data_IF_526454277736
#
_entry.id   IF_526454277736
#
_cell.length_a   1.000
_cell.length_b   1.000
_cell.length_c   1.000
_cell.angle_alpha   90.00
_cell.angle_beta   90.00
_cell.angle_gamma   90.00
#
_symmetry.space_group_name_H-M   'P 1'
#
loop_
_entity.id
_entity.type
_entity.pdbx_description
1 polymer ?
#
# COMPACT_ATOMS: atom_id res chain seq x y z
N UNK A 1 6.07 14.13 10.43
CA UNK A 1 7.00 13.74 11.01
C UNK A 1 8.79 14.06 10.40
N UNK A 2 8.08 13.56 9.03
CA UNK A 2 9.23 13.04 8.19
C UNK A 2 10.22 14.33 7.53
N UNK A 3 9.44 15.41 7.69
CA UNK A 3 9.50 16.92 7.07
C UNK A 3 10.02 17.52 8.59
N UNK A 4 9.81 17.37 9.29
CA UNK A 4 10.13 18.05 10.37
C UNK A 4 11.78 17.64 10.19
N UNK A 5 11.94 15.90 10.98
CA UNK A 5 13.63 15.62 10.56
C UNK A 5 14.28 16.31 9.79
N UNK A 6 14.21 15.88 8.57
CA UNK A 6 14.35 16.60 7.44
C UNK A 6 14.82 18.23 7.16
N UNK A 7 14.18 18.92 7.53
CA UNK A 7 14.84 20.48 8.25
C UNK A 7 15.64 20.17 9.46
N UNK A 8 15.47 19.57 10.24
CA UNK A 8 16.20 19.34 11.38
C UNK A 8 17.95 18.70 11.14
N UNK A 9 17.61 17.87 9.97
CA UNK A 9 18.94 17.45 10.06
C UNK A 9 19.89 18.42 8.87
N UNK A 10 19.23 19.44 8.02
CA UNK A 10 19.86 20.33 6.95
C UNK A 10 20.07 21.52 8.01
N UNK A 11 19.11 21.68 9.12
CA UNK A 11 19.76 23.01 10.29
C UNK A 11 21.24 22.73 10.40
N UNK A 12 21.85 21.31 10.91
CA UNK A 12 22.57 20.83 11.36
C UNK A 12 24.09 20.25 10.29
N UNK A 13 23.67 19.79 9.18
CA UNK A 13 24.22 19.80 8.02
C UNK A 13 23.69 19.76 6.81
N UNK A 14 23.75 21.33 6.62
CA UNK A 14 23.64 21.97 5.46
C UNK A 14 23.54 21.18 3.64
N UNK A 15 24.75 20.78 3.85
CA UNK A 15 25.54 19.98 2.57
C UNK A 15 24.71 18.83 2.84
N UNK A 16 24.38 18.27 3.63
CA UNK A 16 23.88 16.66 3.30
C UNK A 16 23.06 16.69 2.69
N UNK A 17 22.96 15.64 1.59
CA UNK A 17 22.10 15.66 0.11
C UNK A 17 20.74 14.54 1.00
N UNK A 18 19.46 15.25 0.86
CA UNK A 18 18.06 14.73 1.52
C UNK A 18 17.67 14.55 0.02
N UNK A 19 17.19 12.96 0.66
CA UNK A 19 16.10 12.55 -0.82
C UNK A 19 14.80 12.09 0.33
N UNK A 20 13.76 12.46 -0.65
CA UNK A 20 12.91 11.65 -0.34
C UNK A 20 11.83 10.94 -1.25
N UNK A 21 10.75 9.28 -0.57
CA UNK A 21 10.46 8.57 -1.61
C UNK A 21 9.30 8.15 -0.84
N UNK A 22 8.75 6.92 -1.73
CA UNK A 22 7.65 5.91 -1.20
C UNK A 22 6.63 6.49 -2.07
N UNK A 23 5.76 5.71 -1.75
CA UNK A 23 4.31 5.77 -2.37
C UNK A 23 3.02 7.38 -2.14
N UNK A 24 3.79 7.84 -1.14
CA UNK A 24 2.72 8.72 -0.75
C UNK A 24 3.10 10.21 -1.79
N UNK A 25 4.68 9.84 -2.12
CA UNK A 25 5.04 10.95 -2.60
C UNK A 25 5.77 10.95 -4.77
N UNK A 26 4.15 10.88 -4.87
CA UNK A 26 4.62 10.64 -6.74
C UNK A 26 3.76 11.43 -7.41
N UNK A 27 4.29 11.42 -8.62
CA UNK A 27 3.43 12.07 -10.16
C UNK A 27 4.00 13.92 -9.31
N UNK A 28 2.49 14.44 -9.81
CA UNK A 28 2.30 15.96 -9.39
C UNK A 28 2.92 16.64 -8.09
N UNK A 29 2.57 15.54 -7.02
CA UNK A 29 2.91 15.48 -5.97
C UNK A 29 4.35 16.01 -5.63
N UNK A 30 4.74 15.26 -5.89
CA UNK A 30 6.61 14.86 -5.99
C UNK A 30 7.14 17.12 -6.30
N UNK A 31 6.81 17.12 -7.54
CA UNK A 31 7.74 18.63 -7.63
C UNK A 31 6.86 19.53 -6.71
N UNK A 32 5.34 19.19 -6.65
CA UNK A 32 4.72 20.27 -5.45
C UNK A 32 5.86 20.23 -3.94
N UNK A 33 6.10 19.05 -3.73
CA UNK A 33 6.54 19.33 -2.28
C UNK A 33 8.08 19.95 -2.54
N UNK A 34 9.11 19.59 -3.32
CA UNK A 34 9.88 19.85 -3.43
C UNK A 34 10.52 21.30 -3.56
N UNK A 35 9.16 22.36 -4.93
CA UNK A 35 9.25 23.27 -4.26
C UNK A 35 8.76 23.93 -2.94
N UNK A 36 8.17 23.68 -2.16
CA UNK A 36 7.42 23.90 -1.09
C UNK A 36 8.16 23.86 -0.07
N UNK A 37 8.92 22.65 -0.23
CA UNK A 37 9.98 22.31 0.65
C UNK A 37 11.78 22.25 0.68
N UNK A 38 12.24 23.37 0.42
CA UNK A 38 13.82 23.63 -0.04
C UNK A 38 14.81 22.75 0.55
N UNK A 39 14.68 22.03 2.13
CA UNK A 39 15.31 21.19 2.53
C UNK A 39 15.48 19.57 2.01
N UNK A 40 14.68 19.49 1.01
CA UNK A 40 14.36 18.27 0.42
C UNK A 40 14.92 18.57 -1.23
N UNK A 41 16.27 17.94 -1.19
CA UNK A 41 16.79 18.20 -2.70
C UNK A 41 16.73 17.38 -4.08
N UNK A 42 16.27 15.95 -3.56
CA UNK A 42 15.59 14.71 -4.73
C UNK A 42 14.23 13.98 -3.90
N UNK A 43 13.73 13.89 -4.82
CA UNK A 43 12.38 13.03 -4.76
C UNK A 43 12.24 12.26 -5.58
N UNK A 44 12.52 10.42 -5.47
CA UNK A 44 12.53 9.01 -6.10
C UNK A 44 11.03 8.66 -6.34
N UNK A 45 10.52 8.93 -7.36
CA UNK A 45 9.26 8.69 -7.86
C UNK A 45 9.12 7.41 -8.29
N UNK A 46 8.25 6.10 -7.46
CA UNK A 46 8.55 4.89 -8.02
C UNK A 46 9.21 4.14 -7.02
N UNK A 47 10.11 3.06 -7.56
CA UNK A 47 11.09 1.86 -6.87
C UNK A 47 12.18 2.67 -6.89
N UNK A 48 12.76 2.91 -5.57
CA UNK A 48 13.93 3.67 -5.12
C UNK A 48 15.16 2.86 -5.85
N UNK A 49 15.56 1.32 -5.85
CA UNK A 49 16.42 0.71 -5.62
C UNK A 49 17.92 1.50 -6.85
N UNK A 50 17.59 1.56 -8.05
CA UNK A 50 17.99 1.58 -9.30
C UNK A 50 18.40 3.38 -8.96
N UNK A 51 17.61 4.05 -8.69
CA UNK A 51 17.28 5.46 -8.79
C UNK A 51 18.74 6.38 -8.18
N UNK A 52 18.19 5.56 -6.51
CA UNK A 52 19.14 6.00 -5.41
C UNK A 52 20.45 5.19 -5.15
N UNK A 53 20.45 4.38 -6.01
CA UNK A 53 22.09 3.46 -6.36
C UNK A 53 22.74 4.38 -7.39
N UNK A 54 22.26 5.00 -8.08
CA UNK A 54 23.08 6.06 -9.22
C UNK A 54 22.96 7.15 -8.47
N UNK A 55 21.85 8.09 -7.90
CA UNK A 55 22.58 9.00 -7.27
C UNK A 55 23.51 9.39 -6.06
N UNK A 56 23.68 7.71 -5.64
CA UNK A 56 24.84 7.46 -4.02
C UNK A 56 26.16 7.46 -5.11
N UNK A 57 26.62 6.77 -6.06
CA UNK A 57 27.27 6.61 -7.28
C UNK A 57 28.08 7.98 -8.15
N UNK A 58 27.02 8.88 -8.04
CA UNK A 58 27.25 9.71 -8.88
C UNK A 58 28.20 11.15 -7.53
N UNK A 59 27.31 11.14 -6.33
CA UNK A 59 27.94 11.60 -5.27
C UNK A 59 29.14 11.32 -4.60
N UNK A 60 29.51 9.80 -5.05
CA UNK A 60 30.51 9.27 -4.58
C UNK A 60 31.72 9.42 -5.51
N UNK A 61 31.67 9.78 -6.45
CA UNK A 61 32.44 10.26 -7.79
C UNK A 61 32.62 12.00 -7.56
N UNK A 62 32.10 12.95 -6.16
CA UNK A 62 32.47 13.92 -6.31
C UNK A 62 31.61 14.86 -7.36
N UNK A 63 30.65 14.02 -7.98
CA UNK A 63 29.39 14.51 -8.56
C UNK A 63 28.99 15.96 -7.66
N UNK A 64 28.40 17.10 -8.63
CA UNK A 64 27.23 17.79 -7.50
C UNK A 64 26.26 17.76 -7.69
N UNK A 65 25.32 18.19 -6.72
CA UNK A 65 23.45 18.17 -7.32
C UNK A 65 22.98 18.38 -8.20
N UNK A 66 23.43 19.87 -8.59
CA UNK A 66 23.47 20.49 -9.45
C UNK A 66 23.56 19.85 -11.41
N UNK A 67 24.80 19.00 -10.91
CA UNK A 67 25.28 18.19 -12.63
C UNK A 67 24.23 16.16 -12.35
N UNK A 68 23.38 15.93 -11.60
CA UNK A 68 23.11 15.12 -11.68
C UNK A 68 22.41 14.74 -12.56
N UNK A 69 22.49 13.52 -13.74
CA UNK A 69 22.28 13.35 -14.77
C UNK A 69 20.67 13.18 -14.75
N UNK A 70 19.80 13.55 -15.98
CA UNK A 70 18.62 12.90 -16.06
C UNK A 70 18.13 11.77 -15.94
N UNK A 71 17.69 11.06 -14.83
CA UNK A 71 17.72 9.99 -14.46
C UNK A 71 15.69 9.41 -14.07
N UNK A 72 15.43 8.05 -15.18
CA UNK A 72 14.11 7.77 -14.44
C UNK A 72 13.83 7.27 -12.99
N UNK A 73 12.98 7.97 -12.63
CA UNK A 73 12.37 8.34 -11.29
C UNK A 73 13.14 9.09 -10.68
N UNK A 74 14.31 9.79 -10.51
CA UNK A 74 14.62 11.28 -9.89
C UNK A 74 13.74 12.20 -10.12
N UNK A 75 13.24 13.01 -9.60
CA UNK A 75 12.40 14.21 -9.65
C UNK A 75 13.90 15.29 -9.04
N UNK A 76 13.89 16.25 -9.71
CA UNK A 76 14.28 17.43 -9.16
C UNK A 76 14.11 18.60 -9.52
N UNK A 77 14.25 19.91 -9.26
CA UNK A 77 13.94 21.32 -9.14
C UNK A 77 13.61 21.75 -11.15
N UNK A 78 14.77 20.84 -11.65
CA UNK A 78 14.88 20.99 -13.06
C UNK A 78 13.68 20.44 -13.84
N UNK A 79 13.23 19.41 -12.65
CA UNK A 79 12.66 18.80 -13.52
C UNK A 79 10.65 19.38 -14.22
N UNK A 80 10.27 19.47 -15.24
CA UNK A 80 9.44 19.97 -15.93
C UNK A 80 8.29 19.78 -15.35
N UNK A 81 7.26 20.51 -14.79
CA UNK A 81 6.18 20.07 -14.09
C UNK A 81 5.26 19.12 -15.34
N UNK A 82 5.05 18.01 -14.76
CA UNK A 82 4.74 16.63 -15.88
C UNK A 82 3.29 17.12 -15.42
N UNK A 83 2.67 17.45 -17.16
CA UNK A 83 1.32 17.22 -17.62
C UNK A 83 1.31 15.71 -17.63
N UNK A 84 1.18 14.72 -16.78
CA UNK A 84 0.38 13.26 -16.74
C UNK A 84 1.80 12.38 -16.50
N UNK A 85 1.03 11.78 -14.86
CA UNK A 85 1.89 10.83 -14.37
C UNK A 85 3.40 10.83 -14.82
N UNK A 86 4.06 11.44 -14.48
CA UNK A 86 5.87 11.69 -14.39
C UNK A 86 6.29 10.34 -14.90
N UNK A 87 7.74 10.34 -15.45
CA UNK A 87 8.60 9.22 -15.28
C UNK A 87 8.74 8.57 -13.73
N UNK A 88 8.12 7.27 -13.84
CA UNK A 88 8.44 6.61 -12.16
C UNK A 88 9.55 5.34 -12.68
N UNK A 89 10.04 5.28 -12.44
CA UNK A 89 11.40 4.05 -12.35
C UNK A 89 10.62 2.84 -11.56
N UNK A 90 10.46 1.94 -12.48
CA UNK A 90 9.94 0.45 -12.19
C UNK A 90 11.14 -0.73 -12.87
N UNK A 91 11.28 -1.67 -11.28
CA UNK A 91 12.10 -2.85 -11.59
C UNK A 91 11.40 -3.56 -12.48
N UNK A 92 11.79 -4.13 -13.63
CA UNK A 92 11.05 -5.32 -14.19
C UNK A 92 11.14 -6.49 -13.95
N UNK A 93 12.16 -6.85 -13.88
CA UNK A 93 12.33 -8.33 -12.64
C UNK A 93 12.88 -8.20 -11.43
N UNK A 94 11.77 -8.38 -10.81
CA UNK A 94 12.30 -8.72 -9.57
C UNK A 94 13.26 -9.72 -8.75
N UNK A 95 13.91 -10.56 -9.25
CA UNK A 95 14.78 -11.68 -9.52
C UNK A 95 16.00 -10.81 -8.88
N UNK A 96 16.29 -9.69 -10.00
CA UNK A 96 17.98 -9.16 -9.52
C UNK A 96 17.15 -8.17 -8.07
N UNK A 97 16.26 -7.96 -7.14
CA UNK A 97 16.06 -7.74 -6.16
C UNK A 97 16.83 -8.64 -5.05
N UNK A 98 18.17 -7.26 -4.42
CA UNK A 98 18.45 -8.00 -3.34
C UNK A 98 18.18 -8.69 -2.41
N UNK A 99 18.43 -9.68 -1.35
CA UNK A 99 17.97 -10.03 -0.03
C UNK A 99 17.75 -8.61 0.70
N UNK A 100 16.61 -8.15 1.33
CA UNK A 100 17.20 -7.02 2.37
C UNK A 100 18.07 -7.35 3.38
N UNK A 101 18.42 -6.40 3.72
CA UNK A 101 19.66 -6.24 5.13
C UNK A 101 18.53 -5.54 6.71
N UNK A 102 18.71 -6.39 6.89
CA UNK A 102 18.32 -5.83 8.51
C UNK A 102 19.05 -5.51 9.91
N UNK A 103 20.46 -5.94 9.35
CA UNK A 103 21.50 -6.02 10.27
C UNK A 103 21.15 -4.88 11.03
N UNK A 104 21.36 -3.46 10.78
CA UNK A 104 21.10 -2.16 11.46
C UNK A 104 20.24 -2.26 12.52
N UNK A 105 18.85 -2.82 11.61
CA UNK A 105 17.95 -2.39 12.52
C UNK A 105 17.68 -3.19 13.77
N UNK A 106 17.86 -4.35 13.98
CA UNK A 106 18.40 -5.49 14.65
C UNK A 106 19.61 -5.15 15.71
N UNK A 107 20.28 -4.43 15.10
CA UNK A 107 21.47 -3.78 16.07
C UNK A 107 20.96 -2.96 16.90
N UNK A 108 19.83 -1.72 16.55
CA UNK A 108 19.15 -0.74 17.16
C UNK A 108 18.28 -1.09 17.93
N UNK A 109 17.28 -2.29 17.88
CA UNK A 109 16.60 -2.99 18.80
C UNK A 109 17.16 -3.39 19.15
N UNK A 110 18.10 -4.12 19.39
CA UNK A 110 19.46 -4.74 20.69
C UNK A 110 19.81 -4.03 21.91
N UNK A 111 19.71 -2.61 21.32
CA UNK A 111 20.37 -1.45 22.27
C UNK A 111 19.42 -0.92 23.22
N UNK A 112 17.79 -1.28 22.90
CA UNK A 112 16.97 -0.77 23.11
C UNK A 112 16.48 -1.27 24.76
N UNK A 113 16.39 -0.15 25.89
CA UNK A 113 16.20 -0.84 27.19
C UNK A 113 14.95 -2.26 26.92
N UNK A 114 15.30 -2.46 28.22
CA UNK A 114 13.76 -3.87 27.97
C UNK A 114 12.69 -3.79 27.84
N UNK A 115 12.27 -2.01 28.81
CA UNK A 115 10.81 -1.93 28.44
C UNK A 115 10.43 -1.20 27.43
N UNK A 116 11.40 -1.23 26.71
CA UNK A 116 11.11 -0.90 25.14
C UNK A 116 10.95 -1.95 24.16
N UNK A 117 11.97 -3.13 24.00
CA UNK A 117 11.76 -4.10 23.11
C UNK A 117 10.19 -4.59 23.12
N UNK A 118 10.19 -5.00 21.35
CA UNK A 118 9.07 -5.83 21.02
C UNK A 118 9.61 -7.04 20.12
N UNK A 119 8.55 -7.73 20.06
CA UNK A 119 8.60 -8.79 19.10
C UNK A 119 8.60 -8.73 17.73
N UNK A 120 10.28 -8.03 17.07
CA UNK A 120 10.24 -7.77 15.41
C UNK A 120 9.41 -8.57 14.33
N UNK A 121 8.72 -8.29 13.52
CA UNK A 121 8.56 -8.97 12.29
C UNK A 121 9.54 -8.53 11.18
N UNK A 122 9.58 -9.34 10.41
CA UNK A 122 10.23 -9.54 9.32
C UNK A 122 9.27 -8.77 7.87
N UNK A 123 9.44 -7.66 7.63
CA UNK A 123 8.58 -7.37 6.21
C UNK A 123 9.37 -8.00 5.22
N UNK A 124 8.59 -8.88 4.02
CA UNK A 124 8.67 -9.64 2.86
C UNK A 124 7.81 -9.01 1.75
N UNK A 125 7.96 -9.52 1.02
CA UNK A 125 7.37 -9.56 -0.62
C UNK A 125 7.42 -11.01 -1.46
N UNK A 126 6.31 -11.28 -1.96
CA UNK A 126 6.23 -11.86 -3.15
C UNK A 126 5.82 -11.25 -4.54
N UNK A 127 5.56 -10.22 -4.28
CA UNK A 127 4.89 -9.65 -5.72
C UNK A 127 4.91 -8.23 -5.42
N UNK A 128 5.39 -7.17 -6.45
CA UNK A 128 4.98 -5.78 -6.74
C UNK A 128 3.81 -5.49 -7.64
N UNK A 129 2.75 -4.48 -7.26
CA UNK A 129 1.11 -4.12 -7.87
C UNK A 129 0.23 -4.92 -7.39
N UNK A 130 -1.01 -5.21 -7.97
CA UNK A 130 -1.97 -5.58 -7.86
C UNK A 130 -2.40 -6.16 -9.27
N UNK A 131 -2.63 -7.54 -8.81
CA UNK A 131 -2.96 -8.69 -10.09
C UNK A 131 -4.20 -8.37 -10.30
N UNK A 132 -5.12 -7.69 -9.71
CA UNK A 132 -6.55 -7.33 -10.15
C UNK A 132 -6.80 -6.13 -10.67
N UNK A 133 -5.54 -5.38 -10.40
CA UNK A 133 -5.65 -3.92 -11.88
C UNK A 133 -5.25 -4.25 -12.73
N UNK A 134 -5.89 -4.51 -14.23
CA UNK A 134 -5.45 -4.84 -15.18
C UNK A 134 -5.64 -3.50 -16.03
N UNK A 135 -4.87 -3.23 -16.60
CA UNK A 135 -5.07 -1.96 -17.55
C UNK A 135 -5.67 -2.49 -18.66
N UNK A 136 -6.94 -1.99 -19.15
CA UNK A 136 -7.26 -2.49 -21.01
C UNK A 136 -7.02 -1.52 -21.45
N UNK A 137 -6.75 -2.02 -23.14
CA UNK A 137 -6.39 -1.54 -24.35
C UNK A 137 -6.64 0.15 -24.17
N UNK A 138 -7.81 0.61 -23.82
CA UNK A 138 -8.05 1.47 -23.78
C UNK A 138 -7.56 2.57 -22.94
N UNK A 139 -6.78 2.18 -21.57
CA UNK A 139 -5.88 3.14 -21.35
C UNK A 139 -7.18 3.40 -20.09
N UNK A 140 -7.82 2.53 -19.50
CA UNK A 140 -8.65 2.51 -18.74
C UNK A 140 -8.73 1.66 -17.68
N UNK A 141 -8.13 2.14 -16.22
CA UNK A 141 -7.87 1.76 -14.92
C UNK A 141 -8.74 0.60 -14.28
N UNK A 142 -8.44 -0.87 -14.82
CA UNK A 142 -9.33 -1.71 -14.24
C UNK A 142 -8.67 -2.00 -13.00
N UNK A 143 -9.43 -1.85 -11.63
CA UNK A 143 -8.50 -1.95 -10.26
C UNK A 143 -9.90 -1.54 -9.45
N UNK A 144 -9.74 -1.72 -7.94
CA UNK A 144 -10.61 -1.26 -7.37
C UNK A 144 -11.08 0.22 -7.21
N UNK A 145 -11.92 0.67 -7.64
CA UNK A 145 -12.21 2.60 -7.62
C UNK A 145 -12.11 3.21 -6.59
N UNK A 146 -11.74 3.07 -5.02
CA UNK A 146 -11.52 4.34 -4.17
C UNK A 146 -9.93 3.15 -4.13
N UNK A 147 -9.17 2.62 -4.96
CA UNK A 147 -7.47 2.35 -4.86
C UNK A 147 -6.65 3.12 -5.08
N UNK A 148 -5.83 3.39 -4.40
CA UNK A 148 -5.00 4.36 -5.21
C UNK A 148 -2.99 3.86 -4.87
N UNK A 149 -3.25 2.52 -4.54
CA UNK A 149 -2.11 1.92 -4.21
C UNK A 149 -0.94 1.64 -5.43
N UNK A 150 -1.50 1.91 -6.82
CA UNK A 150 -0.85 1.20 -7.47
C UNK A 150 -0.90 2.59 -8.83
N UNK A 151 -0.69 3.53 -8.07
CA UNK A 151 -0.54 4.66 -9.21
C UNK A 151 0.47 4.80 -9.60
N UNK A 152 2.13 4.92 -8.84
CA UNK A 152 3.52 5.32 -9.45
C UNK A 152 3.93 3.94 -10.13
N UNK A 153 3.35 2.80 -10.91
CA UNK A 153 3.56 1.51 -11.12
C UNK A 153 2.29 0.77 -11.42
N UNK A 154 2.91 0.67 -12.94
CA UNK A 154 2.52 -0.59 -13.93
C UNK A 154 2.60 -2.34 -13.72
N UNK A 155 1.69 -2.59 -14.17
CA UNK A 155 1.27 -4.11 -14.13
C UNK A 155 1.48 -4.97 -12.44
N UNK A 156 1.59 -6.59 -13.43
CA UNK A 156 1.74 -6.98 -11.58
C UNK A 156 3.01 -7.71 -12.11
N UNK A 157 4.10 -7.97 -11.34
CA UNK A 157 5.17 -8.79 -10.78
C UNK A 157 5.33 -9.65 -9.51
N UNK A 158 6.21 -10.62 -9.94
CA UNK A 158 6.16 -11.73 -8.90
C UNK A 158 7.48 -12.22 -8.75
N UNK A 159 8.34 -12.18 -7.47
CA UNK A 159 9.34 -13.30 -7.60
C UNK A 159 9.10 -14.68 -7.80
N UNK A 160 9.70 -15.31 -7.89
CA UNK A 160 9.54 -17.24 -7.90
C UNK A 160 9.74 -17.37 -6.50
N UNK A 161 8.82 -18.97 -6.21
CA UNK A 161 8.89 -19.75 -5.23
C UNK A 161 9.97 -19.78 -4.50
N UNK A 162 11.14 -20.12 -4.88
CA UNK A 162 12.08 -20.35 -5.03
C UNK A 162 13.36 -19.20 -4.20
N UNK A 163 12.83 -18.19 -4.75
CA UNK A 163 13.53 -17.35 -4.31
C UNK A 163 12.87 -16.77 -2.81
N UNK A 164 11.28 -16.61 -2.87
CA UNK A 164 10.70 -16.44 -1.61
C UNK A 164 11.30 -17.16 -0.53
N UNK A 165 11.60 -18.43 -0.88
CA UNK A 165 11.48 -19.06 -0.20
C UNK A 165 12.64 -19.51 0.61
N UNK A 166 13.25 -18.99 -0.04
CA UNK A 166 15.13 -19.19 0.15
C UNK A 166 15.28 -17.87 0.89
N UNK A 167 14.56 -16.15 0.70
CA UNK A 167 14.62 -15.04 1.29
C UNK A 167 14.09 -15.15 2.66
N UNK A 168 13.14 -15.50 2.77
CA UNK A 168 12.40 -15.86 4.22
C UNK A 168 13.51 -16.92 5.01
N UNK A 169 13.76 -18.05 5.21
CA UNK A 169 14.58 -19.10 5.30
C UNK A 169 16.08 -18.33 5.70
N UNK A 170 16.59 -17.77 4.63
CA UNK A 170 17.74 -16.53 5.22
C UNK A 170 17.58 -15.75 6.29
N UNK A 171 16.45 -15.12 5.88
CA UNK A 171 17.07 -13.92 7.31
C UNK A 171 16.02 -14.10 8.22
N UNK A 172 14.38 -15.51 8.39
CA UNK A 172 14.42 -15.56 9.70
C UNK A 172 15.62 -16.29 10.57
N UNK A 173 16.25 -17.21 9.57
CA UNK A 173 17.46 -17.85 10.52
C UNK A 173 18.68 -16.99 11.18
N UNK A 174 18.91 -16.25 10.00
CA UNK A 174 19.90 -15.02 10.56
C UNK A 174 19.48 -13.94 11.62
N UNK A 175 18.08 -13.67 11.67
CA UNK A 175 17.88 -12.74 12.52
C UNK A 175 16.95 -13.50 13.78
N UNK A 176 17.03 -15.01 13.83
CA UNK A 176 16.25 -15.52 14.93
C UNK A 176 14.63 -14.79 14.99
N UNK A 177 14.31 -14.44 13.75
CA UNK A 177 13.11 -13.86 13.92
C UNK A 177 11.90 -14.92 13.01
N UNK A 178 10.79 -15.48 13.60
CA UNK A 178 9.77 -16.38 12.85
C UNK A 178 8.33 -15.28 12.67
N UNK A 179 8.35 -14.19 12.66
CA UNK A 179 6.91 -13.73 12.00
C UNK A 179 7.60 -12.55 11.32
N UNK A 180 6.54 -12.90 10.32
CA UNK A 180 6.94 -12.04 8.87
C UNK A 180 5.81 -11.67 8.35
N UNK A 181 5.27 -10.51 7.76
CA UNK A 181 4.52 -9.95 7.00
C UNK A 181 4.67 -9.63 5.94
N UNK A 182 4.16 -10.33 4.66
CA UNK A 182 4.06 -9.64 3.09
C UNK A 182 3.43 -8.47 3.02
N UNK A 183 4.18 -7.90 2.27
CA UNK A 183 4.13 -6.53 2.32
C UNK A 183 3.16 -5.84 0.80
N UNK A 184 2.84 -7.13 0.39
CA UNK A 184 2.16 -7.42 -0.79
C UNK A 184 0.63 -6.30 -0.87
N UNK A 185 0.47 -5.95 -2.24
CA UNK A 185 -0.90 -4.90 -1.72
C UNK A 185 -2.24 -5.97 -1.92
N UNK A 186 -2.03 -7.59 -2.31
CA UNK A 186 -2.94 -8.43 -2.66
C UNK A 186 -1.66 -9.49 -2.78
N UNK A 187 -2.21 -10.55 -1.83
CA UNK A 187 -1.07 -12.49 -2.41
C UNK A 187 -1.66 -12.77 -3.64
N UNK A 188 -1.29 -13.00 -4.98
CA UNK A 188 -1.61 -14.14 -5.99
C UNK A 188 -1.94 -15.25 -5.59
N UNK A 189 -3.00 -16.31 -5.21
CA UNK A 189 -3.74 -17.07 -5.02
C UNK A 189 -3.16 -18.41 -5.32
N UNK A 190 -2.90 -18.58 -6.61
CA UNK A 190 -2.27 -19.90 -6.82
C UNK A 190 -0.13 -19.78 -6.31
N UNK A 191 0.35 -18.54 -6.60
CA UNK A 191 1.41 -18.61 -6.30
C UNK A 191 2.06 -18.64 -5.10
N UNK A 192 0.97 -17.88 -4.46
CA UNK A 192 0.95 -17.58 -3.29
C UNK A 192 1.61 -19.61 -2.19
N UNK A 193 0.21 -20.25 -2.73
CA UNK A 193 0.30 -21.45 -2.61
C UNK A 193 1.38 -22.16 -2.60
N UNK A 194 2.15 -22.10 -3.38
CA UNK A 194 3.40 -22.98 -4.01
C UNK A 194 4.43 -22.38 -2.87
N UNK A 195 3.95 -20.91 -2.32
CA UNK A 195 4.93 -20.44 -1.57
C UNK A 195 5.10 -20.90 -0.37
N UNK A 196 3.57 -21.10 0.22
CA UNK A 196 3.10 -21.55 1.37
C UNK A 196 3.16 -22.90 1.73
N UNK A 197 3.15 -23.76 1.10
CA UNK A 197 3.18 -25.15 0.94
C UNK A 197 4.64 -25.34 1.33
N UNK A 198 5.81 -24.64 0.35
CA UNK A 198 7.47 -24.49 0.80
C UNK A 198 7.79 -24.69 2.08
N UNK A 199 7.12 -23.41 2.40
CA UNK A 199 7.13 -22.75 3.69
C UNK A 199 6.78 -23.59 4.92
N UNK A 200 6.11 -24.14 4.49
CA UNK A 200 5.60 -25.81 5.72
C UNK A 200 6.15 -26.47 5.66
N UNK A 201 6.94 -26.68 4.75
CA UNK A 201 7.86 -28.30 4.77
C UNK A 201 8.88 -27.87 5.52
N UNK A 202 9.62 -26.36 5.82
CA UNK A 202 10.53 -25.91 6.42
C UNK A 202 10.58 -26.49 8.05
N UNK A 203 9.05 -26.82 8.11
CA UNK A 203 9.19 -27.16 10.00
C UNK A 203 9.55 -26.19 11.18
N UNK A 204 9.28 -25.40 10.69
CA UNK A 204 9.16 -23.81 11.88
C UNK A 204 8.09 -23.21 12.32
N UNK A 205 8.12 -22.54 12.99
CA UNK A 205 6.42 -21.81 13.96
C UNK A 205 6.38 -20.61 13.53
N UNK A 206 6.41 -20.07 11.76
CA UNK A 206 5.87 -19.00 11.06
C UNK A 206 4.89 -18.63 12.08
N UNK A 207 4.78 -17.32 11.85
CA UNK A 207 3.60 -16.50 12.10
C UNK A 207 3.54 -15.54 11.00
N UNK A 208 2.72 -15.56 10.01
CA UNK A 208 2.71 -15.03 8.73
C UNK A 208 1.53 -13.56 9.33
N UNK A 209 1.77 -12.83 8.67
CA UNK A 209 0.30 -12.01 7.86
C UNK A 209 0.82 -11.22 6.76
N UNK A 210 -0.95 -11.31 5.64
CA UNK A 210 -0.75 -10.55 4.35
C UNK A 210 -2.11 -10.67 4.27
N UNK A 211 -2.10 -9.40 2.78
CA UNK A 211 -3.41 -8.86 2.86
C UNK A 211 -3.86 -9.74 1.25
N UNK A 212 -4.99 -10.12 1.39
CA UNK A 212 -5.52 -10.89 0.51
C UNK A 212 -6.79 -10.32 -0.46
N UNK A 213 -7.44 -11.19 -1.49
CA UNK A 213 -8.63 -11.41 -1.97
C UNK A 213 -9.71 -11.84 -1.40
N UNK A 214 -11.29 -11.88 -1.61
CA UNK A 214 -12.04 -12.29 -0.82
C UNK A 214 -11.96 -13.83 -1.73
N UNK A 215 -11.95 -13.46 -3.03
CA UNK A 215 -11.88 -14.26 -4.15
C UNK A 215 -10.67 -15.77 -4.00
N UNK A 216 -9.95 -15.54 -2.92
CA UNK A 216 -9.32 -17.14 -2.35
C UNK A 216 -9.72 -18.07 -1.89
N UNK A 217 -9.56 -19.10 -2.73
CA UNK A 217 -10.32 -20.31 -2.26
C UNK A 217 -9.84 -21.30 -0.84
N UNK A 218 -10.93 -21.80 -0.49
CA UNK A 218 -10.56 -22.50 0.93
C UNK A 218 -9.26 -23.48 1.45
N UNK A 219 -9.08 -24.24 -0.09
CA UNK A 219 -7.71 -25.56 0.02
C UNK A 219 -6.76 -24.28 0.00
N UNK A 220 -6.33 -22.83 -0.71
CA UNK A 220 -5.34 -22.04 -0.48
C UNK A 220 -5.45 -21.29 0.86
N UNK A 221 -6.12 -21.01 1.71
CA UNK A 221 -6.65 -20.88 3.59
C UNK A 221 -5.81 -21.67 3.98
N UNK A 222 -6.07 -23.21 3.75
CA UNK A 222 -5.47 -24.03 4.25
C UNK A 222 -4.05 -24.46 4.18
N UNK A 223 -3.25 -24.31 2.79
CA UNK A 223 -2.22 -24.25 2.87
C UNK A 223 -1.38 -23.15 3.73
N UNK A 224 -2.40 -22.00 3.56
CA UNK A 224 -1.57 -20.48 4.39
C UNK A 224 -1.77 -21.29 5.52
N UNK A 225 -2.42 -21.66 6.05
CA UNK A 225 -3.13 -22.24 7.86
C UNK A 225 -1.79 -23.02 8.22
N UNK A 226 -1.72 -24.40 7.62
CA UNK A 226 -0.74 -25.08 7.47
C UNK A 226 0.82 -24.36 7.42
N UNK A 227 1.39 -23.63 6.90
CA UNK A 227 2.51 -23.00 6.73
C UNK A 227 2.33 -21.83 8.08
N UNK A 228 1.31 -21.78 9.33
CA UNK A 228 1.53 -20.81 9.96
C UNK A 228 1.11 -19.37 9.37
N UNK A 229 -0.13 -19.21 8.98
CA UNK A 229 -0.80 -17.77 8.42
C UNK A 229 -1.57 -17.76 9.84
N UNK A 230 -1.20 -16.16 10.48
CA UNK A 230 -1.55 -16.21 12.03
C UNK A 230 -3.08 -15.39 11.75
N UNK A 231 -2.54 -14.18 10.47
CA UNK A 231 -3.59 -12.78 10.79
C UNK A 231 -3.61 -12.27 9.04
N UNK A 232 -4.54 -12.73 8.68
CA UNK A 232 -4.85 -12.11 7.31
C UNK A 232 -5.82 -10.54 7.04
N UNK A 233 -5.82 -9.30 6.35
CA UNK A 233 -6.34 -8.66 5.96
C UNK A 233 -7.33 -8.96 4.36
N UNK A 234 -8.19 -9.22 4.54
CA UNK A 234 -8.73 -10.20 3.65
C UNK A 234 -10.19 -8.85 3.11
N UNK A 235 -9.67 -8.05 1.73
CA UNK A 235 -9.94 -7.08 0.50
C UNK A 235 -11.63 -7.38 0.56
N UNK A 236 -12.63 -6.85 1.67
CA UNK A 236 -13.79 -7.34 2.25
C UNK A 236 -14.65 -6.05 1.91
N UNK A 237 -14.19 -4.61 1.96
CA UNK A 237 -14.97 -3.52 1.87
C UNK A 237 -16.45 -3.37 2.12
N UNK A 238 -17.06 -4.52 1.47
CA UNK A 238 -18.97 -4.03 1.80
C UNK A 238 -18.91 -5.64 1.77
N UNK A 239 -20.37 -5.20 2.07
CA UNK A 239 -21.36 -6.63 2.39
C UNK A 239 -22.78 -6.63 1.84
N UNK A 240 -22.67 -5.72 0.72
CA UNK A 240 -24.11 -5.84 -0.52
C UNK A 240 -23.11 -6.04 -1.93
N UNK A 241 -23.94 -6.60 -2.78
CA UNK A 241 -22.70 -7.15 -3.78
C UNK A 241 -23.34 -5.87 -4.70
N UNK A 242 -24.39 -4.97 -4.49
CA UNK A 242 -24.69 -4.02 -5.71
C UNK A 242 -23.47 -2.73 -5.19
N UNK A 243 -23.20 -2.72 -3.87
CA UNK A 243 -21.99 -1.58 -3.70
C UNK A 243 -20.78 -2.21 -4.05
N UNK A 244 -20.24 -3.81 -3.99
CA UNK A 244 -18.85 -4.21 -4.23
C UNK A 244 -18.64 -4.18 -5.71
N UNK A 245 -20.04 -3.95 -6.39
CA UNK A 245 -20.09 -4.16 -7.91
C UNK A 245 -19.46 -1.97 -8.02
N UNK A 246 -20.28 -1.04 -7.59
CA UNK A 246 -19.64 0.17 -8.04
C UNK A 246 -17.80 0.24 -7.40
N UNK A 247 -17.48 -0.62 -6.51
CA UNK A 247 -16.56 -0.49 -6.25
C UNK A 247 -15.13 -1.57 -6.89
N UNK A 248 -15.87 -1.84 -7.73
CA UNK A 248 -15.32 -2.37 -8.77
C UNK A 248 -14.48 -3.84 -7.71
N UNK A 249 -14.78 -4.80 -7.16
CA UNK A 249 -14.40 -5.51 -6.25
C UNK A 249 -14.45 -6.97 -6.95
N UNK A 250 -15.17 -6.93 -7.82
CA UNK A 250 -15.01 -8.62 -8.31
C UNK A 250 -15.83 -9.61 -7.89
N UNK A 251 -16.08 -9.24 -6.56
CA UNK A 251 -16.91 -10.31 -5.58
C UNK A 251 -18.45 -9.94 -5.62
N UNK A 252 -18.71 -10.60 -4.44
CA UNK A 252 -20.28 -10.76 -3.68
C UNK A 252 -20.59 -10.81 -2.30
N UNK A 253 -21.53 -10.26 -2.17
CA UNK A 253 -21.61 -10.82 -0.64
C UNK A 253 -21.37 -12.01 0.16
N UNK A 254 -21.75 -12.93 -0.63
CA UNK A 254 -21.49 -14.51 -0.31
C UNK A 254 -20.50 -14.66 -0.31
N UNK A 255 -19.77 -14.66 -1.48
CA UNK A 255 -17.98 -14.87 -1.63
C UNK A 255 -17.67 -13.74 -0.14
N UNK A 256 -17.59 -12.97 0.45
CA UNK A 256 -17.49 -11.71 1.16
C UNK A 256 -17.38 -13.08 2.52
N UNK A 257 -18.76 -13.28 3.04
CA UNK A 257 -19.17 -14.30 3.92
C UNK A 257 -18.45 -15.82 4.26
N UNK A 258 -18.16 -16.24 3.12
CA UNK A 258 -17.62 -17.32 3.05
C UNK A 258 -16.17 -17.45 3.58
N UNK A 259 -15.31 -16.12 2.93
CA UNK A 259 -14.11 -15.58 3.39
C UNK A 259 -14.19 -15.93 4.97
N UNK A 260 -14.90 -14.97 4.99
CA UNK A 260 -14.69 -14.99 6.58
C UNK A 260 -15.21 -16.15 7.36
N UNK A 261 -16.33 -16.79 7.55
CA UNK A 261 -16.47 -18.42 7.80
C UNK A 261 -14.68 -18.83 7.69
N UNK A 262 -14.25 -19.23 6.35
CA UNK A 262 -12.94 -20.31 6.62
C UNK A 262 -12.07 -19.35 6.92
N UNK A 263 -11.96 -18.27 7.25
CA UNK A 263 -10.77 -17.66 8.08
C UNK A 263 -10.71 -18.67 9.48
N UNK A 264 -12.51 -17.81 10.11
CA UNK A 264 -12.67 -18.61 11.69
C UNK A 264 -12.43 -20.24 11.58
N UNK A 265 -13.04 -21.10 10.86
CA UNK A 265 -12.90 -22.65 10.45
C UNK A 265 -11.23 -22.83 10.76
N UNK A 266 -10.71 -22.04 9.85
CA UNK A 266 -9.09 -22.44 10.18
C UNK A 266 -8.52 -21.87 10.96
N UNK A 267 -8.57 -20.91 12.06
CA UNK A 267 -8.46 -20.59 12.99
C UNK A 267 -6.86 -18.80 12.49
N UNK A 268 -7.28 -18.78 11.27
CA UNK A 268 -6.89 -17.40 10.83
C UNK A 268 -7.49 -15.93 11.36
N UNK A 269 -6.72 -15.17 11.95
CA UNK A 269 -7.45 -14.18 12.38
C UNK A 269 -7.73 -12.86 11.70
N UNK A 270 -8.89 -12.63 11.00
CA UNK A 270 -9.17 -11.33 9.61
C UNK A 270 -9.28 -10.50 10.57
N UNK A 271 -8.73 -9.26 9.68
CA UNK A 271 -8.91 -8.39 10.11
C UNK A 271 -9.44 -7.09 9.47
N UNK A 272 -9.96 -7.28 8.61
CA UNK A 272 -10.61 -6.86 7.45
C UNK A 272 -11.53 -5.41 7.61
N UNK A 273 -11.61 -4.62 6.69
CA UNK A 273 -12.42 -3.39 6.52
C UNK A 273 -13.24 -3.38 6.33
N UNK A 274 -14.48 -2.82 6.66
CA UNK A 274 -16.29 -2.22 5.81
C UNK A 274 -15.90 -0.73 5.60
N UNK A 275 -15.93 -0.47 4.31
CA UNK A 275 -15.81 1.16 4.09
C UNK A 275 -17.11 1.35 4.52
N UNK A 276 -17.64 2.57 4.88
CA UNK A 276 -18.74 3.10 5.12
C UNK A 276 -18.86 4.94 4.54
N UNK A 277 -19.79 5.13 3.91
CA UNK A 277 -19.76 6.70 3.44
C UNK A 277 -19.10 6.45 1.83
N UNK A 278 -19.03 5.61 1.26
CA UNK A 278 -18.73 5.61 -0.37
C UNK A 278 -19.32 6.39 -1.02
N UNK A 279 -18.98 7.38 -1.75
CA UNK A 279 -19.74 7.89 -2.59
C UNK A 279 -20.79 7.10 -3.71
N UNK A 280 -21.85 7.31 -3.98
CA UNK A 280 -22.66 6.17 -4.59
C UNK A 280 -23.72 5.44 -4.11
N UNK A 281 -23.39 5.04 -2.60
CA UNK A 281 -24.10 3.86 -2.56
C UNK A 281 -25.05 4.40 -1.65
N UNK A 282 -26.33 3.33 -1.96
CA UNK A 282 -27.73 3.69 -1.53
C UNK A 282 -28.27 3.25 -0.49
N UNK A 283 -29.64 3.15 -0.14
CA UNK A 283 -30.08 2.86 1.21
C UNK A 283 -30.34 1.46 0.98
N UNK A 284 -30.53 1.24 -0.20
CA UNK A 284 -30.39 -0.51 -0.35
C UNK A 284 -29.57 -0.95 -0.07
N UNK A 285 -28.31 -0.32 -0.79
CA UNK A 285 -26.54 -1.33 -0.10
C UNK A 285 -26.31 -1.04 1.03
N UNK A 286 -26.72 -0.13 1.94
CA UNK A 286 -26.99 0.00 3.52
C UNK A 286 -27.91 -1.10 4.06
N UNK A 287 -29.13 -1.35 4.19
CA UNK A 287 -30.25 -2.33 4.24
C UNK A 287 -29.48 -3.78 3.76
N UNK A 288 -28.80 -4.10 3.11
CA UNK A 288 -28.23 -5.09 2.33
C UNK A 288 -27.13 -5.58 3.69
N UNK A 289 -26.34 -4.67 3.68
CA UNK A 289 -25.08 -4.43 4.23
C UNK A 289 -25.42 -4.97 6.02
N UNK A 290 -26.30 -4.62 6.35
CA UNK A 290 -26.85 -4.56 7.78
C UNK A 290 -27.60 -6.26 7.81
N UNK A 291 -28.53 -6.58 7.34
CA UNK A 291 -28.69 -7.69 7.40
C UNK A 291 -27.60 -9.10 6.99
N UNK A 292 -26.79 -8.46 6.09
CA UNK A 292 -25.70 -9.30 5.75
C UNK A 292 -24.67 -9.37 7.55
N UNK A 293 -24.59 -8.32 8.41
CA UNK A 293 -23.83 -8.06 9.24
C UNK A 293 -24.53 -9.37 10.54
N UNK A 294 -25.79 -9.12 9.97
CA UNK A 294 -26.98 -9.88 11.44
C UNK A 294 -26.41 -10.98 11.17
N UNK A 295 -26.21 -11.89 10.11
CA UNK A 295 -25.54 -13.17 9.77
C UNK A 295 -24.17 -12.79 10.68
N UNK A 296 -23.55 -12.42 10.09
CA UNK A 296 -22.01 -12.11 10.10
C UNK A 296 -21.67 -12.36 11.41
N UNK A 297 -23.00 -12.21 13.23
CA UNK A 297 -21.96 -11.71 13.97
C UNK A 297 -21.09 -12.90 15.20
N UNK A 298 -21.72 -14.14 14.07
CA UNK A 298 -20.74 -15.36 14.93
C UNK A 298 -19.38 -15.35 14.53
N UNK A 299 -18.77 -14.49 13.40
CA UNK A 299 -17.52 -14.27 12.57
C UNK A 299 -16.99 -13.08 13.30
N UNK A 300 -15.52 -13.06 13.28
CA UNK A 300 -15.05 -11.87 13.79
C UNK A 300 -15.32 -10.42 13.33
N UNK A 301 -15.53 -9.38 13.95
CA UNK A 301 -16.03 -8.15 13.66
C UNK A 301 -15.15 -7.40 12.88
N UNK A 302 -15.79 -6.83 11.40
CA UNK A 302 -15.18 -5.98 10.86
C UNK A 302 -14.73 -4.43 11.01
N UNK A 303 -13.66 -3.93 10.81
CA UNK A 303 -13.30 -2.58 11.17
C UNK A 303 -13.49 -1.20 10.51
N UNK A 304 -14.90 -0.97 11.03
CA UNK A 304 -15.79 -0.14 10.50
C UNK A 304 -14.74 1.28 9.84
N UNK A 305 -14.18 1.94 8.39
CA UNK A 305 -13.55 2.56 8.10
C UNK A 305 -14.23 3.46 7.07
N UNK A 306 -13.83 4.96 7.45
CA UNK A 306 -14.66 5.89 6.78
C UNK A 306 -14.12 5.82 4.98
N UNK A 307 -14.57 6.15 3.74
CA UNK A 307 -14.10 6.34 2.73
C UNK A 307 -13.42 7.47 2.76
N UNK A 308 -12.15 7.31 2.00
CA UNK A 308 -10.97 8.87 1.93
C UNK A 308 -10.73 8.85 0.26
N UNK A 309 -11.07 9.64 -0.11
CA UNK A 309 -10.80 10.30 -1.28
C UNK A 309 -9.14 9.79 -2.05
N UNK A 310 -8.86 8.78 -2.09
CA UNK A 310 -7.23 8.99 -2.48
C UNK A 310 -7.45 9.49 -3.64
N UNK A 311 -5.69 10.19 -4.08
CA UNK A 311 -5.83 10.78 -5.07
C UNK A 311 -5.45 9.58 -6.90
N UNK A 312 -5.76 10.35 -7.48
CA UNK A 312 -5.69 8.97 -8.62
C UNK A 312 -6.01 8.19 -8.66
N UNK A 313 -6.97 7.56 -7.56
CA UNK A 313 -8.01 6.51 -7.62
C UNK A 313 -9.25 6.71 -8.92
N UNK A 314 -9.57 6.02 -8.97
CA UNK A 314 -10.93 5.58 -10.39
C UNK A 314 -12.22 6.70 -9.92
N UNK A 315 -12.06 6.80 -7.97
CA UNK A 315 -13.31 7.69 -7.65
C UNK A 315 -12.81 9.52 -8.20
N UNK A 316 -11.54 9.63 -8.00
CA UNK A 316 -10.98 10.84 -8.19
C UNK A 316 -10.95 11.85 -9.65
N UNK A 317 -10.44 10.24 -10.42
CA UNK A 317 -10.60 10.50 -12.20
C UNK A 317 -11.74 10.55 -12.73
N UNK A 318 -13.05 10.28 -11.92
CA UNK A 318 -13.92 10.47 -12.67
C UNK A 318 -15.27 10.45 -11.44
N UNK A 319 -14.97 12.06 -10.83
CA UNK A 319 -15.45 12.37 -9.46
C UNK A 319 -17.68 12.46 -10.30
N UNK A 320 -17.75 12.72 -11.35
CA UNK A 320 -19.38 12.95 -11.68
C UNK A 320 -20.00 11.97 -11.39
N UNK A 321 -19.29 10.67 -11.62
CA UNK A 321 -19.69 8.91 -11.79
C UNK A 321 -20.35 8.86 -10.27
N UNK A 322 -19.72 9.65 -9.82
CA UNK A 322 -20.02 9.10 -7.74
C UNK A 322 -20.83 10.32 -7.54
N UNK A 323 -21.39 11.35 -8.02
CA UNK A 323 -21.78 12.37 -7.64
C UNK A 323 -21.02 13.47 -7.42
N UNK A 324 -20.09 13.21 -7.03
CA UNK A 324 -18.97 14.59 -6.57
C UNK A 324 -19.01 15.42 -7.22
N UNK A 325 -18.92 16.76 -6.78
CA UNK A 325 -19.11 18.13 -7.31
C UNK A 325 -17.90 18.77 -7.47
N UNK A 326 -16.66 18.49 -6.14
CA UNK A 326 -15.52 19.28 -6.01
C UNK A 326 -14.90 18.14 -4.95
N UNK A 327 -13.65 18.45 -5.75
CA UNK A 327 -12.24 17.75 -5.17
C UNK A 327 -11.36 18.81 -4.37
N UNK A 328 -10.94 18.72 -3.04
CA UNK A 328 -9.94 19.53 -2.34
C UNK A 328 -8.94 18.33 -1.23
N UNK A 329 -7.86 19.34 -1.36
CA UNK A 329 -7.16 18.70 -0.19
C UNK A 329 -8.19 18.22 1.52
N UNK A 330 -7.53 17.03 1.84
CA UNK A 330 -8.08 16.63 3.35
C UNK A 330 -8.11 18.04 4.56
N UNK A 331 -9.12 18.39 5.28
CA UNK A 331 -8.84 19.42 6.36
C UNK A 331 -7.94 19.13 6.85
N UNK A 332 -7.56 17.91 7.35
CA UNK A 332 -6.46 17.82 8.41
C UNK A 332 -5.56 18.15 8.19
N UNK A 333 -5.12 17.64 6.79
CA UNK A 333 -3.64 18.87 6.25
C UNK A 333 -3.47 19.86 6.68
N UNK A 334 -4.35 20.85 6.93
CA UNK A 334 -4.11 22.87 7.79
C UNK A 334 -3.29 22.42 8.98
N UNK A 335 -4.00 21.50 9.90
CA UNK A 335 -3.35 21.67 11.18
C UNK A 335 -1.86 21.12 11.03
N UNK A 336 -1.21 20.57 9.54
CA UNK A 336 -0.28 19.75 9.69
C UNK A 336 0.48 20.95 9.02
N UNK A 337 0.30 21.80 8.03
CA UNK A 337 0.98 22.98 6.87
C UNK A 337 -0.07 24.14 6.95
N UNK A 338 1.20 25.13 6.75
CA UNK A 338 0.36 26.35 6.84
C UNK A 338 0.09 26.67 5.57
N UNK A 339 -1.17 27.79 5.51
CA UNK A 339 -2.10 27.51 4.32
C UNK A 339 -1.62 27.83 3.10
N UNK A 340 -0.09 28.26 3.42
CA UNK A 340 0.18 28.48 1.80
C UNK A 340 0.63 27.22 1.36
N UNK A 341 1.44 25.97 2.14
CA UNK A 341 1.32 24.69 1.72
C UNK A 341 0.56 24.05 2.05
N UNK A 342 -0.94 24.37 2.48
CA UNK A 342 -1.86 23.64 2.17
C UNK A 342 -2.68 23.55 0.82
N UNK A 343 -2.52 25.21 0.09
CA UNK A 343 -3.15 25.04 -1.44
C UNK A 343 -2.09 25.28 -2.35
N UNK A 344 -0.81 25.21 -1.95
CA UNK A 344 0.10 24.71 -3.22
C UNK A 344 0.52 23.20 -3.26
N UNK A 345 -0.01 22.04 -2.13
CA UNK A 345 0.80 20.59 -2.71
C UNK A 345 -0.86 20.19 -2.46
N UNK A 346 -0.95 19.18 -3.33
CA UNK A 346 -1.99 18.17 -3.44
C UNK A 346 -1.55 16.56 -3.15
N UNK A 347 -2.01 16.38 -2.26
CA UNK A 347 -1.75 15.78 -1.05
C UNK A 347 -2.72 14.60 -1.46
N UNK A 348 -2.42 13.41 -1.08
CA UNK A 348 -2.80 11.81 -1.49
C UNK A 348 -3.75 11.58 -1.16
N UNK A 349 -4.44 12.13 0.29
CA UNK A 349 -5.53 12.05 0.96
C UNK A 349 -6.50 13.47 0.16
N UNK A 350 -7.47 13.02 -0.40
CA UNK A 350 -8.25 14.10 -0.89
C UNK A 350 -9.87 14.15 -0.12
N UNK A 351 -10.47 15.58 0.12
CA UNK A 351 -12.21 15.28 0.21
C UNK A 351 -12.90 15.70 -0.65
N UNK A 352 -14.15 15.85 -0.87
CA UNK A 352 -15.03 16.40 -1.36
C UNK A 352 -16.05 16.79 -1.15
N UNK A 353 -16.96 17.65 -1.94
CA UNK A 353 -18.29 17.80 -2.03
C UNK A 353 -19.14 17.23 -2.73
N UNK A 354 -20.33 16.59 -2.60
CA UNK A 354 -21.88 16.07 -3.14
C UNK A 354 -21.70 15.02 -2.86
N UNK A 355 -21.88 14.01 -3.93
CA UNK A 355 -22.15 12.15 -3.22
C UNK A 355 -23.74 12.46 -2.74
N UNK A 356 -24.20 11.61 -2.74
CA UNK A 356 -25.60 11.40 -2.13
C UNK A 356 -25.45 11.06 -0.65
N UNK A 357 -26.16 12.26 0.05
CA UNK A 357 -26.68 12.20 1.12
C UNK A 357 -26.82 11.30 2.38
N UNK A 358 -27.24 9.90 1.71
CA UNK A 358 -28.00 8.87 2.09
C UNK A 358 -27.64 8.58 3.75
N UNK A 359 -26.07 8.96 3.51
CA UNK A 359 -25.36 7.96 4.22
C UNK A 359 -25.40 8.90 5.80
N UNK A 360 -25.73 9.69 5.85
CA UNK A 360 -25.47 10.34 7.27
C UNK A 360 -26.39 10.11 8.56
N UNK A 361 -27.50 9.32 8.14
CA UNK A 361 -28.56 9.08 9.29
C UNK A 361 -28.53 7.28 9.21
N UNK A 362 -27.83 6.82 8.35
CA UNK A 362 -28.18 5.38 8.53
C UNK A 362 -27.09 4.57 8.90
N UNK A 363 -25.92 5.05 8.80
CA UNK A 363 -24.58 4.77 9.16
C UNK A 363 -24.44 5.06 10.56
#
# INVERSE_FOLDING_TARGET
SSLYFIKKIKSTAPKLPLVAGGSIIGGESAVCLLNSFPSIDFIINGEGELPLAKLIEHLRKRGTLDEFPDTPGVVTRKTPPIQNSGSFFQFCDLKAIPIPDYQEYFGILGSLPPAKTFFPTLPAEISRGCWWRKPDFFGTDKGCAFCNLNVQWSGYRVKTADQVVSEIDYLTSRHQVLSVAFMDNALPPQRSRRVFHRLSGLKKDFKFFSEIRAATDREILEDFANAGMAEIQVGIEALSTNLLKKLNKGTTAIENLEIMKNCEALGIKNISNLILRFPGSSEKDVKETLRALDFARVFRPLKLVRFWLGMESSVWKNPEKFGIKAVFNHPNYRHLFPEKIYRSVRFMIQDYRGGKTFQKSLW
#
